data_IF_701127032267
#
_entry.id   IF_701127032267
#
_cell.length_a   1.000
_cell.length_b   1.000
_cell.length_c   1.000
_cell.angle_alpha   90.00
_cell.angle_beta   90.00
_cell.angle_gamma   90.00
#
_symmetry.space_group_name_H-M   'P 1'
#
loop_
_entity.id
_entity.type
_entity.pdbx_description
1 polymer ?
#
# COMPACT_ATOMS: atom_id res chain seq x y z
N UNK A 1 -1.37 -11.21 -13.54
CA UNK A 1 -2.18 -11.29 -12.35
C UNK A 1 -1.34 -11.09 -11.16
N UNK A 2 -0.26 -11.80 -11.12
CA UNK A 2 0.55 -11.69 -9.51
C UNK A 2 1.04 -10.89 -9.55
N UNK A 3 1.66 -9.70 -10.37
CA UNK A 3 1.97 -8.31 -10.32
C UNK A 3 1.13 -7.35 -9.37
N UNK A 4 -0.81 -7.65 -9.64
CA UNK A 4 -1.70 -7.02 -8.74
C UNK A 4 -2.02 -7.75 -7.34
N UNK A 5 -1.57 -9.22 -7.24
CA UNK A 5 -2.09 -9.67 -6.58
C UNK A 5 -1.19 -9.43 -5.30
N UNK A 6 0.30 -9.74 -5.36
CA UNK A 6 1.38 -9.24 -4.82
C UNK A 6 1.31 -8.35 -3.64
N UNK A 7 1.14 -6.67 -4.51
CA UNK A 7 0.65 -5.53 -3.31
C UNK A 7 -0.33 -5.97 -2.63
N UNK A 8 -1.46 -6.55 -3.24
CA UNK A 8 -2.60 -6.83 -2.55
C UNK A 8 -2.53 -7.26 -1.19
N UNK A 9 -1.54 -8.14 -1.00
CA UNK A 9 -1.64 -8.88 0.41
C UNK A 9 -0.63 -7.73 0.91
N UNK A 10 0.12 -7.02 0.82
CA UNK A 10 0.33 -5.90 2.01
C UNK A 10 -0.75 -5.24 2.51
N UNK A 11 -1.91 -4.53 1.54
CA UNK A 11 -3.00 -4.21 1.49
C UNK A 11 -4.04 -4.95 2.63
N UNK A 12 -3.66 -6.01 2.42
CA UNK A 12 -4.84 -7.05 3.26
C UNK A 12 -4.37 -7.05 4.90
N UNK A 13 -3.26 -7.21 4.85
CA UNK A 13 -2.11 -7.11 6.49
C UNK A 13 -2.17 -6.07 6.69
N UNK A 14 -2.20 -4.79 6.16
CA UNK A 14 -2.12 -3.36 6.89
C UNK A 14 -3.35 -3.27 7.39
N UNK A 15 -4.76 -3.58 6.59
CA UNK A 15 -5.98 -3.82 7.59
C UNK A 15 -6.13 -4.77 8.92
N UNK A 16 -5.46 -5.68 8.59
CA UNK A 16 -6.01 -6.43 9.86
C UNK A 16 -4.50 -6.54 11.12
N UNK A 17 -3.13 -6.02 10.42
CA UNK A 17 -2.49 -6.03 11.71
C UNK A 17 -1.60 -4.43 11.80
N UNK A 18 -2.05 -3.36 11.13
CA UNK A 18 -1.64 -2.47 11.62
C UNK A 18 -1.94 -1.86 12.94
N UNK A 19 -1.27 -1.08 13.82
CA UNK A 19 -2.01 -0.51 14.71
C UNK A 19 -3.03 1.01 14.80
N UNK A 20 -2.98 1.25 13.73
CA UNK A 20 -3.63 2.47 13.26
C UNK A 20 -4.99 2.29 13.19
N UNK A 21 -6.01 2.92 13.59
CA UNK A 21 -7.21 3.54 13.93
C UNK A 21 -7.88 3.14 13.12
N UNK A 22 -9.39 1.95 13.27
CA UNK A 22 -10.04 1.97 12.32
C UNK A 22 -10.88 3.57 11.75
N UNK A 23 -10.83 3.46 10.23
CA UNK A 23 -11.84 4.52 9.50
C UNK A 23 -13.35 4.29 10.35
N UNK A 24 -13.89 3.36 11.06
CA UNK A 24 -15.12 3.20 11.37
C UNK A 24 -16.31 2.79 9.87
N UNK A 25 -15.71 1.85 9.07
CA UNK A 25 -16.32 1.56 8.10
C UNK A 25 -16.96 0.12 8.39
N UNK A 26 -18.42 0.07 8.51
CA UNK A 26 -18.95 -0.82 9.01
C UNK A 26 -18.83 -2.33 8.09
N UNK A 27 -18.47 -3.32 8.58
CA UNK A 27 -18.32 -4.49 7.87
C UNK A 27 -16.66 -4.67 7.47
N UNK A 28 -16.02 -3.22 6.92
CA UNK A 28 -14.85 -3.63 6.29
C UNK A 28 -13.56 -2.88 7.75
N UNK A 29 -12.39 -3.89 8.05
CA UNK A 29 -11.63 -3.32 8.67
C UNK A 29 -10.73 -2.73 8.12
N UNK A 30 -11.24 -1.28 7.90
CA UNK A 30 -9.99 -0.43 7.08
C UNK A 30 -10.01 0.73 7.85
N UNK A 31 -8.62 0.60 7.90
CA UNK A 31 -7.51 1.78 8.65
C UNK A 31 -7.04 2.81 7.73
N UNK A 32 -6.35 3.56 7.73
CA UNK A 32 -5.78 4.91 6.69
C UNK A 32 -4.67 4.01 5.83
N UNK A 33 -3.45 3.11 6.88
CA UNK A 33 -2.12 2.81 6.06
C UNK A 33 -2.67 1.60 4.95
N UNK A 34 -4.13 0.51 5.17
CA UNK A 34 -4.46 -0.40 4.14
C UNK A 34 -4.83 0.52 2.80
N UNK A 35 -5.78 1.72 3.13
CA UNK A 35 -6.59 2.62 2.54
C UNK A 35 -5.56 3.49 1.43
N UNK A 36 -4.46 3.94 1.70
CA UNK A 36 -3.27 4.58 1.17
C UNK A 36 -2.60 3.58 0.61
N UNK A 37 -2.63 2.32 0.76
CA UNK A 37 -2.02 1.36 0.26
C UNK A 37 -2.78 1.14 -1.22
N UNK A 38 -3.70 0.84 -1.36
CA UNK A 38 -4.93 0.62 -1.68
C UNK A 38 -4.61 1.75 -3.05
N UNK A 39 -4.49 2.45 -2.74
CA UNK A 39 -4.84 4.11 -4.05
C UNK A 39 -3.42 3.93 -4.17
N UNK A 40 -2.02 3.91 -3.24
CA UNK A 40 -0.73 3.83 -4.40
C UNK A 40 -0.63 2.70 -5.38
N UNK A 41 -1.37 1.51 -5.06
CA UNK A 41 -1.49 0.58 -6.26
C UNK A 41 -1.97 0.92 -7.15
N UNK A 42 -2.69 1.22 -7.05
CA UNK A 42 -4.12 2.44 -8.37
C UNK A 42 -3.27 3.21 -8.96
N UNK A 43 -2.53 4.17 -8.03
CA UNK A 43 -1.77 5.05 -9.09
C UNK A 43 -0.37 4.37 -9.53
N UNK A 44 0.06 3.67 -9.08
CA UNK A 44 1.62 2.71 -9.39
C UNK A 44 0.11 2.05 -10.66
N UNK A 45 -0.32 1.92 -11.14
CA UNK A 45 -1.04 1.17 -12.30
C UNK A 45 -1.21 2.00 -13.15
N UNK A 46 -1.95 2.79 -13.11
CA UNK A 46 -2.48 4.22 -13.81
C UNK A 46 -0.93 4.68 -14.24
N UNK A 47 -0.14 5.15 -13.33
CA UNK A 47 1.17 5.22 -13.91
C UNK A 47 1.94 4.07 -15.42
N UNK A 48 2.06 2.99 -14.78
CA UNK A 48 2.37 2.14 -15.78
C UNK A 48 1.62 1.87 -17.14
N UNK A 49 0.19 1.72 -16.88
CA UNK A 49 -0.71 1.75 -17.84
C UNK A 49 -0.54 3.32 -18.87
N UNK A 50 -0.37 4.81 -18.36
CA UNK A 50 -0.03 5.71 -19.01
C UNK A 50 1.63 5.51 -20.14
N UNK A 51 2.68 4.61 -19.61
CA UNK A 51 3.77 4.24 -20.14
C UNK A 51 3.41 3.59 -20.90
N UNK A 52 2.12 1.97 -20.76
CA UNK A 52 2.17 0.99 -22.47
C UNK A 52 1.17 1.63 -23.01
N UNK A 53 0.26 2.18 -23.05
CA UNK A 53 -0.35 3.13 -24.19
C UNK A 53 0.81 4.18 -25.12
N UNK A 54 1.89 4.38 -24.30
CA UNK A 54 2.39 5.47 -24.65
C UNK A 54 3.65 4.36 -26.11
N UNK A 55 3.22 3.58 -26.10
CA UNK A 55 4.36 2.10 -26.67
C UNK A 55 5.30 1.97 -25.74
N UNK A 56 5.68 1.87 -24.28
CA UNK A 56 6.82 2.32 -23.44
C UNK A 56 6.32 0.92 -22.39
N UNK A 57 6.76 -0.44 -22.87
CA UNK A 57 6.62 -1.55 -21.73
C UNK A 57 7.58 -1.04 -20.69
N UNK A 58 6.60 -1.42 -19.41
CA UNK A 58 7.83 -1.45 -18.43
C UNK A 58 7.28 -2.56 -17.51
N UNK A 59 7.84 -3.01 -16.60
CA UNK A 59 7.96 -3.64 -15.27
C UNK A 59 6.79 -3.41 -14.58
N UNK A 60 5.76 -3.91 -14.25
CA UNK A 60 4.19 -3.69 -13.55
C UNK A 60 4.70 -3.84 -12.02
N UNK A 61 5.68 -4.72 -11.80
CA UNK A 61 6.01 -4.88 -10.56
C UNK A 61 6.31 -3.95 -9.49
N UNK A 62 7.69 -2.92 -9.74
CA UNK A 62 8.28 -1.96 -9.45
C UNK A 62 7.17 -0.92 -8.97
N UNK A 63 6.67 -0.63 -9.83
CA UNK A 63 5.61 0.18 -9.99
C UNK A 63 4.31 -0.22 -8.95
N UNK A 64 3.30 -0.69 -9.07
CA UNK A 64 2.39 -1.17 -8.33
C UNK A 64 2.46 -1.99 -7.04
N UNK A 65 4.00 -2.35 -6.67
CA UNK A 65 4.56 -2.57 -5.43
C UNK A 65 5.24 -1.11 -4.35
N UNK A 66 5.70 -0.36 -5.71
CA UNK A 66 6.62 0.76 -4.68
C UNK A 66 5.42 1.52 -4.35
N UNK A 67 4.53 2.07 -5.45
CA UNK A 67 3.34 2.94 -5.18
C UNK A 67 2.31 1.99 -3.95
N UNK A 68 2.10 0.56 -3.72
CA UNK A 68 1.45 0.22 -2.54
C UNK A 68 2.11 0.05 -1.02
N UNK A 69 3.46 0.32 -1.42
CA UNK A 69 4.71 0.57 -0.35
C UNK A 69 4.68 1.53 0.00
N UNK A 70 4.60 2.69 -0.62
CA UNK A 70 4.74 3.97 -0.55
C UNK A 70 3.00 4.64 0.01
N UNK A 71 2.24 4.12 -0.44
CA UNK A 71 1.15 4.38 -0.08
C UNK A 71 0.79 3.65 1.64
N UNK A 72 1.51 2.83 2.14
CA UNK A 72 1.23 1.94 3.39
C UNK A 72 2.01 2.88 4.64
N UNK A 73 3.61 3.40 3.64
CA UNK A 73 4.40 3.84 4.64
C UNK A 73 3.65 5.39 5.06
N UNK A 74 3.50 6.14 3.51
CA UNK A 74 2.63 7.46 3.86
C UNK A 74 1.13 7.84 4.47
N UNK A 75 0.42 6.53 5.05
CA UNK A 75 -1.02 6.51 5.22
C UNK A 75 -0.27 6.07 6.95
N UNK A 76 0.67 5.03 7.29
CA UNK A 76 1.02 4.78 8.41
C UNK A 76 1.76 6.17 9.05
N UNK A 77 2.42 7.01 8.65
CA UNK A 77 2.54 8.29 9.30
C UNK A 77 1.81 9.32 9.70
N UNK A 78 0.69 9.47 8.54
CA UNK A 78 -0.30 10.40 9.10
C UNK A 78 -1.38 10.18 10.15
N UNK A 79 -1.62 8.42 9.95
CA UNK A 79 -2.24 7.52 11.34
C UNK A 79 -1.46 7.65 12.46
N UNK A 80 -0.07 8.39 12.63
CA UNK A 80 0.48 8.42 13.66
C UNK A 80 1.42 7.17 14.42
N UNK A 81 1.34 6.16 13.11
CA UNK A 81 2.53 4.94 13.15
C UNK A 81 3.98 5.92 12.85
N UNK A 82 4.71 5.23 13.66
CA UNK A 82 5.85 5.89 13.87
C UNK A 82 6.74 4.35 12.53
N UNK A 83 7.76 4.97 11.45
CA UNK A 83 8.08 4.21 10.40
C UNK A 83 9.36 3.47 10.95
N UNK A 84 9.72 3.30 12.18
CA UNK A 84 10.28 2.04 12.85
C UNK A 84 9.33 0.90 13.26
N UNK A 85 8.07 1.25 13.67
CA UNK A 85 6.76 0.85 13.97
C UNK A 85 6.27 -0.22 12.47
N UNK A 86 6.20 1.18 12.09
CA UNK A 86 5.84 0.02 10.13
C UNK A 86 6.08 -0.28 9.17
N UNK A 87 7.43 -0.13 9.88
CA UNK A 87 8.66 -1.59 8.72
C UNK A 87 9.30 -2.59 9.86
N UNK A 88 8.35 -2.90 10.94
CA UNK A 88 8.19 -3.87 11.88
C UNK A 88 10.07 -3.67 12.83
N UNK A 89 10.38 -2.83 12.78
CA UNK A 89 11.91 -3.02 13.05
C UNK A 89 11.84 -2.66 14.96
N UNK A 90 10.44 -2.11 15.18
CA UNK A 90 10.56 -1.67 16.81
C UNK A 90 10.74 -2.61 18.06
N UNK A 91 10.67 -4.10 17.60
CA UNK A 91 11.23 -5.09 18.38
C UNK A 91 12.55 -5.36 18.45
N UNK A 92 12.85 -5.06 17.52
CA UNK A 92 14.61 -5.11 17.12
C UNK A 92 15.73 -4.08 17.17
N UNK A 93 15.15 -2.95 17.93
CA UNK A 93 16.08 -1.64 18.23
C UNK A 93 15.56 -1.43 19.64
#
# INVERSE_FOLDING_TARGET
>A
LGDAVIPTVLVASAATFSPAASLGVPFLGLNLPALLAMVGQLAGLLVLMTWVIKGRPHAGLPLLNGGAIGGYLIGSVIAGVSLIEAVGLAGAL
#
